data_IF_686761593068
#
_entry.id   IF_686761593068
#
_cell.length_a   1.000
_cell.length_b   1.000
_cell.length_c   1.000
_cell.angle_alpha   90.00
_cell.angle_beta   90.00
_cell.angle_gamma   90.00
#
_symmetry.space_group_name_H-M   'P 1'
#
loop_
_entity.id
_entity.type
_entity.pdbx_description
1 polymer ?
#
# COMPACT_ATOMS: atom_id res chain seq x y z
N UNK A 1 -15.03 -26.74 -0.65
CA UNK A 1 -13.70 -26.46 -0.28
C UNK A 1 -13.23 -25.13 -0.25
N UNK A 2 -12.41 -24.68 0.60
CA UNK A 2 -12.09 -23.42 1.09
C UNK A 2 -11.57 -23.15 -0.41
N UNK A 3 -11.79 -21.84 -1.01
CA UNK A 3 -11.12 -21.05 -2.40
C UNK A 3 -9.84 -20.53 -2.32
N UNK A 4 -8.78 -20.73 -3.47
CA UNK A 4 -7.94 -20.08 -3.22
C UNK A 4 -8.59 -18.11 -3.01
N UNK A 5 -7.39 -17.16 -2.99
CA UNK A 5 -7.62 -16.16 -3.06
C UNK A 5 -7.82 -15.22 -4.39
N UNK A 6 -7.24 -16.00 -5.33
CA UNK A 6 -7.93 -15.84 -6.76
C UNK A 6 -8.87 -15.60 -7.45
N UNK A 7 -9.38 -17.19 -7.12
CA UNK A 7 -10.88 -17.94 -6.92
C UNK A 7 -11.41 -16.92 -6.27
N UNK A 8 -11.49 -16.38 -4.90
CA UNK A 8 -12.77 -15.79 -4.23
C UNK A 8 -13.03 -14.59 -5.15
N UNK A 9 -11.69 -13.91 -5.19
CA UNK A 9 -11.45 -12.36 -6.03
C UNK A 9 -12.67 -12.58 -7.34
N UNK A 10 -12.09 -13.63 -8.31
CA UNK A 10 -13.15 -13.40 -9.57
C UNK A 10 -14.38 -13.90 -9.55
N UNK A 11 -14.75 -15.06 -8.63
CA UNK A 11 -15.78 -15.28 -8.36
C UNK A 11 -16.77 -14.37 -8.04
N UNK A 12 -16.17 -13.28 -6.92
CA UNK A 12 -17.19 -11.97 -6.60
C UNK A 12 -17.02 -10.93 -8.21
N UNK A 13 -16.42 -11.10 -8.96
CA UNK A 13 -16.40 -10.24 -9.95
C UNK A 13 -17.10 -10.86 -11.16
N UNK A 14 -17.72 -12.04 -10.58
CA UNK A 14 -18.55 -12.78 -11.52
C UNK A 14 -19.83 -12.23 -10.99
N UNK A 15 -20.16 -11.72 -9.48
CA UNK A 15 -21.30 -12.07 -9.36
C UNK A 15 -21.84 -13.11 -8.76
N UNK A 16 -21.10 -14.20 -8.37
CA UNK A 16 -21.25 -15.29 -7.75
C UNK A 16 -20.90 -14.81 -6.13
N UNK A 17 -21.48 -16.33 -5.24
CA UNK A 17 -21.40 -15.73 -3.97
C UNK A 17 -19.86 -17.34 -3.97
N UNK A 18 -18.90 -16.31 -3.45
CA UNK A 18 -17.76 -16.62 -2.89
C UNK A 18 -17.43 -17.21 -1.44
N UNK A 19 -16.30 -18.17 -1.37
CA UNK A 19 -16.60 -18.98 0.13
C UNK A 19 -16.55 -17.97 1.48
N UNK A 20 -16.20 -16.76 1.29
CA UNK A 20 -16.16 -15.70 2.10
C UNK A 20 -15.99 -14.37 1.31
N UNK A 21 -16.06 -12.87 1.93
CA UNK A 21 -16.01 -11.98 1.26
C UNK A 21 -14.24 -11.68 1.31
N UNK A 22 -14.37 -11.53 0.11
CA UNK A 22 -12.82 -11.01 -0.51
C UNK A 22 -12.30 -9.69 0.60
N UNK A 23 -11.00 -10.07 1.01
CA UNK A 23 -10.34 -9.07 1.85
C UNK A 23 -9.01 -8.12 1.25
N UNK A 24 -9.56 -6.51 0.75
CA UNK A 24 -8.36 -5.56 0.12
C UNK A 24 -8.00 -4.97 1.18
N UNK A 25 -6.59 -5.20 1.21
CA UNK A 25 -6.01 -4.37 2.36
C UNK A 25 -4.52 -3.92 1.76
N UNK A 26 -4.27 -2.69 1.97
CA UNK A 26 -3.08 -1.87 1.52
C UNK A 26 -2.48 -2.22 0.01
N UNK A 27 -3.05 -2.52 -0.61
CA UNK A 27 -3.09 -2.33 -1.99
C UNK A 27 -2.81 -0.84 -3.07
N UNK A 28 -3.38 -0.07 -1.75
CA UNK A 28 -2.65 1.27 -2.95
C UNK A 28 -1.89 1.55 -2.94
N UNK A 29 -1.33 2.72 -3.29
CA UNK A 29 -0.05 3.10 -3.09
C UNK A 29 -0.53 4.99 -2.25
N UNK A 30 -2.24 5.19 -2.38
CA UNK A 30 -2.15 6.32 -1.73
C UNK A 30 -3.18 5.76 -0.15
N UNK A 31 -3.63 4.76 0.38
CA UNK A 31 -4.24 4.65 1.38
C UNK A 31 -3.78 3.48 2.51
N UNK A 32 -3.93 3.47 3.38
CA UNK A 32 -2.99 2.06 4.46
C UNK A 32 -3.50 2.34 5.51
N UNK A 33 -2.64 1.81 6.88
CA UNK A 33 -2.76 1.86 7.99
C UNK A 33 -1.70 2.53 8.29
N UNK A 34 -2.04 3.91 9.73
CA UNK A 34 -1.26 4.66 10.46
C UNK A 34 -0.19 3.28 11.18
N UNK A 35 1.37 4.21 11.01
CA UNK A 35 2.17 3.23 11.69
C UNK A 35 2.32 2.67 12.94
N UNK A 36 1.90 3.77 13.69
CA UNK A 36 1.72 3.09 15.60
C UNK A 36 0.76 1.77 15.08
N UNK A 37 -0.27 2.14 14.98
CA UNK A 37 -1.45 0.58 14.90
C UNK A 37 -1.11 -0.37 14.12
N UNK A 38 -0.19 -0.05 13.03
CA UNK A 38 0.64 -1.36 12.19
C UNK A 38 1.62 -2.04 13.24
N UNK A 39 2.19 -1.27 13.93
CA UNK A 39 3.69 -1.96 14.40
C UNK A 39 2.56 -2.74 16.01
N UNK A 40 1.55 -2.25 16.39
CA UNK A 40 0.76 -2.37 17.32
C UNK A 40 0.39 -4.20 16.68
N UNK A 41 -0.11 -4.12 15.61
CA UNK A 41 -0.54 -5.36 14.96
C UNK A 41 0.26 -6.04 14.48
N UNK A 42 1.63 -5.91 13.69
CA UNK A 42 2.43 -6.76 13.74
C UNK A 42 3.37 -7.38 15.57
N UNK A 43 3.47 -6.75 16.00
CA UNK A 43 3.24 -7.35 17.89
C UNK A 43 2.56 -8.63 18.20
N UNK A 44 1.19 -8.15 18.04
CA UNK A 44 0.00 -9.33 18.20
C UNK A 44 0.58 -10.75 17.32
N UNK A 45 0.58 -10.10 15.88
CA UNK A 45 0.63 -10.82 14.49
C UNK A 45 1.90 -12.06 14.63
N UNK A 46 3.02 -11.47 15.78
CA UNK A 46 4.52 -12.06 15.60
C UNK A 46 5.31 -11.52 14.50
N UNK A 47 4.78 -10.64 13.37
CA UNK A 47 5.59 -10.49 12.96
C UNK A 47 6.85 -9.72 12.90
N UNK A 48 8.21 -9.90 12.57
CA UNK A 48 9.61 -9.33 12.84
C UNK A 48 10.12 -8.80 11.30
N UNK A 49 9.36 -8.46 10.26
CA UNK A 49 9.54 -7.60 9.03
C UNK A 49 9.54 -6.06 9.32
N UNK A 50 11.00 -5.74 8.87
CA UNK A 50 10.94 -4.20 8.83
C UNK A 50 9.71 -3.09 8.93
N UNK A 51 9.94 -2.21 9.70
CA UNK A 51 8.83 -1.25 9.35
C UNK A 51 9.35 -0.29 8.20
N UNK A 52 8.53 -0.53 7.27
CA UNK A 52 8.63 0.78 5.75
C UNK A 52 7.48 1.87 6.18
N UNK A 53 7.36 2.84 5.57
CA UNK A 53 6.80 4.11 5.49
C UNK A 53 6.25 3.94 3.73
N UNK A 54 4.92 4.19 3.35
CA UNK A 54 4.69 4.28 1.89
C UNK A 54 4.94 5.75 0.84
N UNK A 55 5.29 6.22 2.14
CA UNK A 55 5.97 7.66 1.10
C UNK A 55 6.75 7.45 1.75
N UNK A 56 8.59 8.38 0.82
CA UNK A 56 9.32 8.87 1.55
C UNK A 56 9.28 10.42 2.30
N UNK A 57 7.89 10.06 3.07
CA UNK A 57 7.54 11.58 3.91
C UNK A 57 6.85 10.75 5.41
N UNK A 58 7.91 10.65 6.42
CA UNK A 58 6.73 10.30 7.42
C UNK A 58 6.27 10.53 8.41
N UNK A 59 6.22 12.06 8.31
CA UNK A 59 4.94 13.00 9.27
C UNK A 59 4.04 12.23 8.49
N UNK A 60 3.46 12.04 7.23
CA UNK A 60 2.11 11.39 7.12
C UNK A 60 1.70 10.14 7.51
N UNK A 61 2.58 9.66 8.03
CA UNK A 61 2.51 8.11 9.52
C UNK A 61 2.13 6.94 8.29
N UNK A 62 1.85 7.07 7.06
CA UNK A 62 1.44 5.64 6.55
C UNK A 62 2.23 4.79 6.61
N UNK A 63 2.07 3.41 6.91
CA UNK A 63 2.49 2.08 6.37
C UNK A 63 2.39 1.64 5.22
N UNK A 64 4.18 1.25 4.27
CA UNK A 64 3.64 0.19 3.49
C UNK A 64 3.96 -1.15 4.01
N UNK A 65 2.52 -1.71 4.27
CA UNK A 65 2.55 -3.29 4.23
C UNK A 65 3.50 -4.16 4.16
N UNK A 66 4.22 -4.69 4.80
CA UNK A 66 5.13 -5.73 4.65
C UNK A 66 4.35 -7.14 3.69
N UNK A 67 4.69 -8.10 3.43
CA UNK A 67 4.65 -9.52 2.57
C UNK A 67 3.99 -10.58 3.71
N UNK A 68 4.53 -10.41 4.62
CA UNK A 68 4.09 -11.53 5.77
C UNK A 68 3.28 -11.07 6.82
N UNK A 69 3.41 -10.14 6.45
CA UNK A 69 1.69 -9.16 7.40
C UNK A 69 0.50 -9.02 6.73
N UNK A 70 0.91 -9.09 4.95
CA UNK A 70 -0.55 -9.16 4.22
C UNK A 70 -0.95 -10.67 4.12
N UNK A 71 0.32 -11.77 4.70
CA UNK A 71 -0.29 -13.15 4.24
C UNK A 71 -0.64 -13.60 5.40
N UNK A 72 -0.70 -13.42 6.85
CA UNK A 72 -1.37 -13.47 8.43
C UNK A 72 -2.22 -12.54 8.18
N UNK A 73 -2.53 -11.41 7.34
CA UNK A 73 -4.09 -10.98 7.30
C UNK A 73 -5.07 -11.84 6.53
N UNK A 74 -4.32 -12.45 5.75
CA UNK A 74 -5.09 -13.27 4.11
C UNK A 74 -5.74 -12.41 3.42
N UNK A 75 -4.74 -11.03 3.17
CA UNK A 75 -4.94 -10.41 2.33
C UNK A 75 -5.12 -11.07 0.77
N UNK A 76 -6.17 -10.67 -0.04
CA UNK A 76 -6.23 -11.47 -1.31
C UNK A 76 -5.88 -11.03 -2.53
N UNK A 77 -5.35 -9.94 -2.36
CA UNK A 77 -4.87 -9.14 -3.55
C UNK A 77 -3.59 -8.85 -3.38
N UNK A 78 -2.61 -8.15 -4.07
CA UNK A 78 -1.52 -7.62 -4.40
C UNK A 78 -1.56 -6.10 -5.07
N UNK A 79 -1.21 -5.12 -4.68
CA UNK A 79 -1.04 -3.79 -5.59
C UNK A 79 -0.13 -4.15 -6.68
N UNK A 80 -0.88 -3.51 -7.77
CA UNK A 80 0.47 -3.20 -8.93
C UNK A 80 0.90 -2.02 -8.84
N UNK A 81 1.08 -1.31 -8.30
CA UNK A 81 1.38 -0.05 -8.17
C UNK A 81 2.05 1.06 -9.60
N UNK A 82 1.93 2.17 -9.33
CA UNK A 82 2.41 3.38 -10.46
C UNK A 82 3.38 3.62 -9.66
N UNK A 83 4.53 4.03 -10.66
CA UNK A 83 6.05 4.83 -9.81
C UNK A 83 6.18 5.65 -10.68
N UNK A 84 6.18 7.17 -10.35
CA UNK A 84 6.73 8.44 -10.82
C UNK A 84 8.52 7.84 -11.19
N UNK A 85 8.52 8.18 -13.09
CA UNK A 85 9.86 7.89 -13.67
C UNK A 85 10.85 8.40 -12.83
N UNK A 86 12.01 7.39 -12.85
CA UNK A 86 13.06 7.75 -11.61
C UNK A 86 13.46 9.65 -11.67
N UNK A 87 13.57 10.23 -12.92
CA UNK A 87 13.95 11.94 -13.35
C UNK A 87 12.95 11.87 -12.39
N UNK A 88 11.60 12.04 -12.52
CA UNK A 88 10.48 12.74 -11.82
C UNK A 88 11.11 12.77 -10.31
N UNK A 89 11.66 11.52 -9.59
CA UNK A 89 11.95 10.80 -8.37
C UNK A 89 12.79 11.91 -7.71
N UNK A 90 14.07 11.99 -8.52
CA UNK A 90 14.79 12.36 -8.61
C UNK A 90 14.71 14.05 -8.33
N UNK A 91 14.17 14.64 -9.07
CA UNK A 91 13.98 16.15 -9.56
C UNK A 91 13.43 16.21 -8.05
N UNK A 92 12.13 15.78 -7.36
CA UNK A 92 11.49 15.75 -6.14
C UNK A 92 12.34 15.83 -5.10
N UNK A 93 13.42 15.32 -4.97
CA UNK A 93 14.02 14.67 -4.02
C UNK A 93 15.04 15.94 -4.05
N UNK A 94 15.86 16.43 -5.21
CA UNK A 94 16.47 17.54 -4.76
C UNK A 94 15.88 19.41 -4.79
N UNK A 95 14.90 19.36 -4.97
CA UNK A 95 13.65 20.67 -5.14
C UNK A 95 13.89 20.94 -3.63
N UNK A 96 13.99 22.43 -3.95
CA UNK A 96 14.12 23.32 -2.42
C UNK A 96 12.94 22.94 -1.65
N UNK A 97 12.89 23.37 -0.49
CA UNK A 97 11.79 23.11 0.34
C UNK A 97 10.86 24.27 0.56
N UNK A 98 9.26 23.67 0.16
CA UNK A 98 8.44 24.14 -0.03
C UNK A 98 8.21 25.10 -1.93
N UNK A 99 8.96 23.89 -2.76
CA UNK A 99 9.15 24.59 -4.17
C UNK A 99 8.15 23.73 -4.80
N UNK A 100 7.10 23.91 -5.35
CA UNK A 100 6.13 23.36 -6.58
C UNK A 100 7.22 21.92 -6.56
N UNK A 101 5.56 20.95 -6.24
CA UNK A 101 5.86 19.19 -6.85
C UNK A 101 5.40 19.50 -8.09
N UNK A 102 6.16 19.22 -9.02
CA UNK A 102 5.72 18.33 -10.46
C UNK A 102 5.82 17.27 -10.90
N UNK A 103 4.31 16.88 -11.01
CA UNK A 103 4.68 15.40 -11.35
C UNK A 103 4.75 15.04 -12.97
N UNK A 104 4.77 13.44 -13.32
CA UNK A 104 4.89 13.33 -15.11
C UNK A 104 4.29 13.82 -15.58
N UNK A 105 2.99 13.98 -15.43
CA UNK A 105 2.19 15.02 -16.25
C UNK A 105 2.41 16.62 -16.53
N UNK A 106 2.91 16.83 -15.65
CA UNK A 106 3.19 18.38 -15.51
C UNK A 106 1.94 18.80 -14.61
N UNK A 107 1.46 18.40 -13.74
CA UNK A 107 0.71 19.24 -12.43
C UNK A 107 1.59 19.00 -11.70
N UNK A 108 1.46 20.49 -10.98
CA UNK A 108 2.03 20.82 -9.78
C UNK A 108 1.22 21.15 -8.41
N UNK A 109 1.47 20.36 -7.55
CA UNK A 109 1.02 20.84 -6.26
C UNK A 109 1.86 21.37 -4.91
N UNK A 110 1.59 22.77 -4.38
CA UNK A 110 2.37 23.21 -3.72
C UNK A 110 1.93 23.10 -2.20
N UNK A 111 3.43 22.72 -1.68
CA UNK A 111 3.26 22.45 -0.47
C UNK A 111 2.65 23.24 0.92
#
# INVERSE_FOLDING_TARGET
>A
MPMTPRERVLTTLNHEEPDRVPLVIGVSNATGIKMKPYQEMKQILKVQAPDRYLYDWPELGTAEIDEETLCRLHGDVRGVLDLEPERVRLQHREREPHSDCIDSWGSGQVE
#
